data_IF_072094465476
#
_entry.id   IF_072094465476
#
_cell.length_a   1.000
_cell.length_b   1.000
_cell.length_c   1.000
_cell.angle_alpha   90.00
_cell.angle_beta   90.00
_cell.angle_gamma   90.00
#
_symmetry.space_group_name_H-M   'P 1'
#
loop_
_entity.id
_entity.type
_entity.pdbx_description
1 polymer ?
#
# COMPACT_ATOMS: atom_id res chain seq x y z
N UNK A 1 10.30 17.09 -0.23
CA UNK A 1 8.47 17.17 -0.31
C UNK A 1 8.51 16.00 0.48
N UNK A 2 8.52 15.51 2.06
CA UNK A 2 9.41 14.91 2.69
C UNK A 2 8.48 13.44 3.31
N UNK A 3 8.55 12.32 3.63
CA UNK A 3 8.23 11.17 3.90
C UNK A 3 7.43 10.92 5.04
N UNK A 4 7.11 12.09 5.62
CA UNK A 4 6.45 12.39 6.99
C UNK A 4 4.90 11.64 7.00
N UNK A 5 4.15 12.28 5.26
CA UNK A 5 2.62 11.84 5.27
C UNK A 5 2.56 10.66 4.61
N UNK A 6 3.72 9.74 4.06
CA UNK A 6 3.27 8.31 3.75
C UNK A 6 2.91 7.46 5.09
N UNK A 7 3.59 7.64 6.54
CA UNK A 7 2.89 7.08 7.44
C UNK A 7 1.87 6.61 8.08
N UNK A 8 0.53 7.79 7.21
CA UNK A 8 -0.58 7.81 7.70
C UNK A 8 -1.47 7.13 6.78
N UNK A 9 -0.79 6.04 5.31
CA UNK A 9 -1.20 5.06 4.82
C UNK A 9 -1.92 4.20 5.10
N UNK A 10 -1.46 3.08 6.04
CA UNK A 10 -2.04 2.16 6.69
C UNK A 10 -3.11 2.32 7.48
N UNK A 11 -3.30 3.28 8.53
CA UNK A 11 -4.12 3.30 9.14
C UNK A 11 -5.40 3.86 8.31
N UNK A 12 -5.24 4.85 7.02
CA UNK A 12 -6.04 5.02 6.38
C UNK A 12 -6.68 4.06 5.35
N UNK A 13 -5.76 2.75 4.70
CA UNK A 13 -6.21 1.69 4.43
C UNK A 13 -7.19 0.99 5.08
N UNK A 14 -6.63 1.02 6.69
CA UNK A 14 -7.21 0.10 7.56
C UNK A 14 -8.93 0.45 8.39
N UNK A 15 -8.87 1.99 7.93
CA UNK A 15 -10.42 2.42 7.86
C UNK A 15 -11.06 2.11 6.45
N UNK A 16 -10.49 2.19 5.47
CA UNK A 16 -11.37 1.74 4.43
C UNK A 16 -11.73 0.30 4.49
N UNK A 17 -10.75 -0.30 5.17
CA UNK A 17 -11.46 -1.60 5.13
C UNK A 17 -12.97 -1.98 6.28
N UNK A 18 -12.34 -1.47 7.78
CA UNK A 18 -13.34 -1.00 8.48
C UNK A 18 -14.30 -0.92 7.78
N UNK A 19 -14.76 0.10 7.22
CA UNK A 19 -16.10 0.74 6.62
C UNK A 19 -17.02 0.25 5.67
N UNK A 20 -15.66 -0.83 5.02
CA UNK A 20 -16.32 -1.62 4.06
C UNK A 20 -16.40 -2.90 4.15
N UNK A 21 -15.89 -3.52 5.33
CA UNK A 21 -16.20 -5.44 5.70
C UNK A 21 -16.63 -5.43 6.96
N UNK A 22 -16.19 -5.04 7.81
CA UNK A 22 -16.17 -5.08 9.20
C UNK A 22 -17.12 -4.33 9.91
N UNK A 23 -17.69 -2.90 9.38
CA UNK A 23 -18.66 -1.87 10.62
C UNK A 23 -20.19 -2.87 9.58
N UNK A 24 -20.99 -3.30 11.11
CA UNK A 24 -22.41 -3.75 11.04
C UNK A 24 -23.36 -2.56 10.54
N UNK A 25 -22.98 -1.23 10.32
CA UNK A 25 -23.79 0.25 10.22
C UNK A 25 -23.11 0.87 8.83
N UNK A 26 -23.54 0.45 7.61
CA UNK A 26 -22.76 0.88 6.23
C UNK A 26 -22.68 2.87 6.44
N UNK A 27 -21.62 3.55 6.23
CA UNK A 27 -21.19 4.61 6.11
C UNK A 27 -20.48 5.30 4.94
N UNK A 28 -21.43 5.30 4.19
CA UNK A 28 -20.58 5.81 2.91
C UNK A 28 -19.98 7.15 2.89
N UNK A 29 -20.03 7.92 3.44
CA UNK A 29 -19.14 9.31 3.90
C UNK A 29 -17.94 9.12 4.64
N UNK A 30 -18.35 8.37 5.57
CA UNK A 30 -16.95 7.80 5.79
C UNK A 30 -15.71 7.23 5.21
N UNK A 31 -16.35 6.11 4.28
CA UNK A 31 -15.88 5.63 3.46
C UNK A 31 -15.06 6.52 2.80
N UNK A 32 -15.72 7.46 1.76
CA UNK A 32 -15.61 8.18 0.94
C UNK A 32 -13.93 9.13 1.22
N UNK A 33 -14.27 9.55 2.35
CA UNK A 33 -13.51 10.65 2.98
C UNK A 33 -12.25 9.69 3.18
N UNK A 34 -11.58 8.36 4.05
CA UNK A 34 -10.72 7.95 4.00
C UNK A 34 -10.11 7.41 2.69
N UNK A 35 -10.98 7.01 1.24
CA UNK A 35 -10.43 6.81 0.26
C UNK A 35 -10.17 7.57 -0.31
N UNK A 36 -11.12 8.88 -0.27
CA UNK A 36 -9.95 10.38 -1.19
C UNK A 36 -8.60 10.88 0.23
N UNK A 37 -8.18 10.08 1.15
CA UNK A 37 -7.12 10.50 1.99
C UNK A 37 -5.85 9.02 1.25
N UNK A 38 -6.60 8.24 0.82
CA UNK A 38 -5.78 6.69 0.46
C UNK A 38 -5.24 7.44 -1.04
N UNK A 39 -6.07 7.55 -1.46
CA UNK A 39 -5.32 8.30 -2.80
C UNK A 39 -4.62 9.70 -2.89
N UNK A 40 -4.44 10.49 -1.80
CA UNK A 40 -3.53 11.19 -1.61
C UNK A 40 -2.58 10.96 -1.37
N UNK A 41 -2.68 9.67 -0.54
CA UNK A 41 -1.34 9.32 -0.06
C UNK A 41 -0.23 8.29 -1.21
N UNK A 42 -1.29 7.73 -2.18
CA UNK A 42 -0.76 7.24 -3.57
C UNK A 42 -0.16 8.32 -4.27
N UNK A 43 -0.68 9.69 -4.42
CA UNK A 43 -0.28 10.55 -5.21
C UNK A 43 1.20 10.70 -4.89
N UNK A 44 1.49 11.23 -3.27
CA UNK A 44 2.57 11.06 -2.39
C UNK A 44 3.48 10.21 -2.73
N UNK A 45 3.08 9.34 -2.76
CA UNK A 45 4.08 7.92 -2.98
C UNK A 45 4.37 7.84 -4.81
N UNK A 46 3.63 7.68 -5.72
CA UNK A 46 3.90 8.19 -6.94
C UNK A 46 4.92 9.59 -7.40
N UNK A 47 4.56 10.69 -6.50
CA UNK A 47 5.44 11.45 -6.79
C UNK A 47 7.17 11.35 -6.23
N UNK A 48 7.04 10.55 -5.07
CA UNK A 48 8.08 10.04 -4.73
C UNK A 48 8.72 9.12 -4.81
N UNK A 49 8.59 7.99 -5.84
CA UNK A 49 8.40 7.05 -6.40
C UNK A 49 9.53 7.68 -8.22
N UNK A 50 8.27 8.76 -8.81
CA UNK A 50 8.98 9.20 -9.63
C UNK A 50 10.40 10.39 -9.41
N UNK A 51 10.62 10.63 -8.05
CA UNK A 51 12.27 11.57 -7.64
C UNK A 51 12.88 10.79 -7.72
N UNK A 52 13.24 9.20 -7.66
CA UNK A 52 14.03 8.49 -7.66
C UNK A 52 13.67 7.28 -8.43
N UNK A 53 13.49 7.54 -9.92
CA UNK A 53 13.34 6.54 -10.88
C UNK A 53 12.17 5.93 -10.94
N UNK A 54 12.01 5.01 -9.92
CA UNK A 54 10.40 4.59 -9.48
C UNK A 54 10.75 3.53 -9.28
N UNK A 55 12.21 3.08 -9.07
CA UNK A 55 12.02 1.47 -8.48
C UNK A 55 11.67 0.96 -7.19
N UNK A 56 12.48 2.30 -6.50
CA UNK A 56 12.31 1.84 -4.73
C UNK A 56 12.13 3.32 -4.20
N UNK A 57 10.92 3.05 -3.01
CA UNK A 57 10.60 4.62 -2.70
C UNK A 57 11.56 5.56 -1.92
N UNK A 58 12.79 4.74 -1.90
CA UNK A 58 14.11 5.97 -1.46
C UNK A 58 14.93 5.43 -2.39
N UNK A 59 16.01 6.58 -2.74
CA UNK A 59 16.95 6.73 -4.00
C UNK A 59 17.89 5.44 -3.36
N UNK A 60 17.96 4.46 -4.49
CA UNK A 60 19.15 3.60 -4.43
C UNK A 60 19.25 2.03 -5.28
N UNK A 61 19.92 1.29 -5.25
CA UNK A 61 19.74 0.19 -6.06
C UNK A 61 18.97 -0.85 -5.26
N UNK A 62 18.84 -0.87 -4.19
CA UNK A 62 18.33 -2.32 -3.40
C UNK A 62 16.83 -1.59 -2.92
N UNK A 63 15.95 -2.58 -2.70
CA UNK A 63 14.92 -2.40 -1.61
C UNK A 63 15.23 -1.89 -0.32
N UNK A 64 14.94 -1.03 0.22
CA UNK A 64 15.42 -0.64 1.68
C UNK A 64 13.84 -0.96 2.93
N UNK A 65 13.74 -0.47 3.81
CA UNK A 65 13.28 -0.71 4.91
C UNK A 65 11.67 -0.01 4.79
N UNK A 66 11.79 1.54 4.16
CA UNK A 66 10.64 1.54 3.95
C UNK A 66 9.81 0.61 2.73
N UNK A 67 10.15 0.27 2.04
CA UNK A 67 9.59 -0.44 0.79
C UNK A 67 9.13 -1.50 1.25
N UNK A 68 9.37 -2.02 2.18
CA UNK A 68 9.30 -3.71 3.55
C UNK A 68 8.11 -3.22 4.21
N UNK A 69 8.03 -1.79 4.69
CA UNK A 69 6.95 -1.43 5.52
C UNK A 69 5.76 -0.74 4.50
N UNK A 70 5.52 -1.00 3.63
CA UNK A 70 4.33 0.05 2.99
C UNK A 70 4.10 -1.08 1.85
N UNK A 71 4.84 -2.30 1.59
CA UNK A 71 4.47 -3.18 0.45
C UNK A 71 2.96 -4.28 1.28
N UNK A 72 3.33 -4.20 2.50
CA UNK A 72 1.85 -5.45 2.99
C UNK A 72 0.69 -4.68 3.33
N UNK A 73 0.39 -3.24 3.29
CA UNK A 73 -0.71 -2.42 3.27
C UNK A 73 -0.80 -1.81 2.02
N UNK A 74 -0.14 -1.95 0.96
CA UNK A 74 -0.22 -1.53 -0.67
C UNK A 74 -0.68 -3.10 -1.64
N UNK A 75 -0.23 -4.28 -0.84
CA UNK A 75 -0.99 -5.51 -1.14
C UNK A 75 -2.36 -5.43 -1.52
N UNK A 76 -3.00 -5.25 -0.18
CA UNK A 76 -4.60 -5.41 -0.53
C UNK A 76 -5.32 -4.21 -0.93
N UNK A 77 -4.69 -3.23 -1.52
CA UNK A 77 -5.44 -1.87 -2.15
C UNK A 77 -6.94 -2.78 -2.60
N UNK A 78 -7.46 -3.12 -3.17
CA UNK A 78 -8.23 -3.90 -3.93
C UNK A 78 -8.93 -4.28 -2.71
N UNK A 79 -8.78 -4.94 -1.84
CA UNK A 79 -9.70 -5.31 -0.80
C UNK A 79 -10.36 -4.06 -0.28
N UNK A 80 -9.57 -3.29 -0.05
CA UNK A 80 -9.79 -1.78 0.08
C UNK A 80 -10.85 -1.48 -0.63
N UNK A 81 -11.06 -1.59 -1.78
CA UNK A 81 -11.95 -0.67 -2.84
C UNK A 81 -11.39 0.58 -3.45
N UNK A 82 -9.81 0.27 -3.76
CA UNK A 82 -9.23 1.05 -4.32
C UNK A 82 -8.48 0.68 -5.30
N UNK A 83 -8.10 1.73 -6.26
CA UNK A 83 -7.22 1.27 -7.29
C UNK A 83 -6.08 2.23 -8.03
N UNK A 84 -5.17 1.35 -8.90
CA UNK A 84 -3.80 1.74 -8.72
C UNK A 84 -3.80 2.46 -10.22
N UNK A 85 -4.85 2.44 -10.99
CA UNK A 85 -4.96 2.83 -12.50
C UNK A 85 -3.91 3.97 -12.68
N UNK A 86 -4.24 5.05 -11.84
CA UNK A 86 -4.10 6.57 -11.79
C UNK A 86 -2.40 6.37 -11.54
N UNK A 87 -1.83 5.06 -10.98
CA UNK A 87 -0.52 5.31 -10.19
C UNK A 87 0.29 4.76 -10.73
N UNK A 88 1.17 4.71 -11.88
CA UNK A 88 1.81 3.65 -12.87
C UNK A 88 3.18 3.23 -12.05
N UNK A 89 3.37 3.98 -11.35
CA UNK A 89 4.75 4.01 -10.47
C UNK A 89 4.67 2.96 -9.74
N UNK A 90 3.61 3.21 -8.78
CA UNK A 90 3.22 2.79 -7.32
C UNK A 90 3.36 1.47 -7.81
N UNK A 91 2.03 0.77 -8.82
CA UNK A 91 1.75 -0.10 -9.53
C UNK A 91 2.88 -1.13 -9.69
N UNK A 92 3.93 -0.20 -10.89
CA UNK A 92 5.81 -0.84 -11.09
C UNK A 92 6.30 -1.40 -9.88
N UNK A 93 6.38 -0.39 -8.78
CA UNK A 93 6.81 -0.69 -7.81
C UNK A 93 6.31 -2.10 -6.83
N UNK A 94 5.03 -1.98 -6.70
CA UNK A 94 4.61 -3.07 -5.91
C UNK A 94 4.33 -4.58 -6.43
N UNK A 95 4.50 -4.56 -8.01
CA UNK A 95 4.79 -5.79 -9.11
C UNK A 95 6.18 -6.08 -7.94
N UNK A 96 7.25 -4.80 -8.49
CA UNK A 96 8.50 -5.17 -8.03
C UNK A 96 8.57 -6.15 -6.68
N UNK A 97 8.48 -5.31 -5.58
CA UNK A 97 8.91 -5.88 -4.64
C UNK A 97 8.20 -7.24 -3.83
N UNK A 98 6.86 -7.19 -4.56
CA UNK A 98 6.22 -8.54 -4.71
C UNK A 98 6.74 -9.86 -5.49
N UNK A 99 7.48 -9.56 -6.12
CA UNK A 99 8.67 -10.56 -7.28
C UNK A 99 9.39 -10.86 -6.62
N UNK A 100 10.52 -10.17 -4.98
CA UNK A 100 11.09 -10.53 -4.68
C UNK A 100 11.12 -12.19 -4.00
N UNK A 101 12.52 -12.98 -4.20
CA UNK A 101 12.40 -14.07 -3.32
C UNK A 101 12.03 -14.40 -1.65
N UNK A 102 12.66 -12.60 -1.07
CA UNK A 102 12.39 -13.18 0.30
C UNK A 102 10.90 -12.82 0.81
N UNK A 103 10.00 -11.54 0.21
CA UNK A 103 8.77 -11.52 0.33
C UNK A 103 7.65 -12.28 -0.25
N UNK A 104 7.92 -13.26 -1.03
CA UNK A 104 7.30 -14.45 -1.74
C UNK A 104 7.31 -15.16 -0.67
N UNK A 105 9.01 -15.87 -0.08
CA UNK A 105 8.76 -16.91 1.16
C UNK A 105 8.99 -16.46 2.33
N UNK A 106 8.02 -15.17 2.44
CA UNK A 106 7.61 -14.71 4.00
C UNK A 106 5.75 -14.83 3.80
N UNK A 107 5.12 -14.36 2.77
CA UNK A 107 3.83 -15.13 2.57
C UNK A 107 3.52 -16.37 2.02
N UNK A 108 4.42 -17.32 2.20
CA UNK A 108 4.54 -18.89 2.00
C UNK A 108 4.01 -19.25 3.51
N UNK A 109 5.09 -18.84 4.25
CA UNK A 109 4.89 -19.21 5.47
C UNK A 109 4.08 -19.24 6.07
N UNK A 110 3.03 -17.38 6.00
CA UNK A 110 2.25 -16.68 6.49
C UNK A 110 0.60 -17.57 6.40
N UNK A 111 0.55 -18.30 5.09
CA UNK A 111 -0.36 -19.22 4.52
C UNK A 111 -0.33 -20.31 5.08
N UNK A 112 0.94 -21.22 5.54
CA UNK A 112 1.00 -22.18 5.87
C UNK A 112 0.83 -22.27 7.67
N UNK A 113 0.62 -20.88 8.15
CA UNK A 113 0.29 -20.61 9.71
C UNK A 113 -1.21 -20.56 9.84
N UNK A 114 -2.04 -20.23 8.85
CA UNK A 114 -3.44 -20.21 8.53
C UNK A 114 -3.61 -21.16 8.49
N UNK A 115 -3.31 -22.22 7.95
CA UNK A 115 -3.87 -24.07 7.86
C UNK A 115 -4.04 -24.54 9.23
N UNK A 116 -3.40 -24.57 10.53
CA UNK A 116 -2.71 -24.82 11.83
C UNK A 116 -3.95 -24.54 12.91
#
# INVERSE_FOLDING_TARGET
MCVYEIPTLGPFLGQCNWFRHYNNVKNENAYERYQAQAYRCFGVLEEQLKKHGGDWILAGDRPNVVDFHFEPWMRQYEYAGLSLNDYPKVKAWLDRIQALPEVKRAYEKIKAGEEV
#
